data_IF_688585041808
#
_entry.id   IF_688585041808
#
_cell.length_a   1.000
_cell.length_b   1.000
_cell.length_c   1.000
_cell.angle_alpha   90.00
_cell.angle_beta   90.00
_cell.angle_gamma   90.00
#
_symmetry.space_group_name_H-M   'P 1'
#
loop_
_entity.id
_entity.type
_entity.pdbx_description
1 polymer ?
#
# COMPACT_ATOMS: atom_id res chain seq x y z
N UNK A 1 12.86 14.38 -0.32
CA UNK A 1 12.77 13.06 0.11
C UNK A 1 11.58 12.34 -0.89
N UNK A 2 11.87 10.71 -1.44
CA UNK A 2 11.23 9.55 -2.22
C UNK A 2 10.20 9.32 -2.14
N UNK A 3 8.85 9.72 -2.68
CA UNK A 3 7.71 9.32 -2.30
C UNK A 3 7.16 7.88 -2.19
N UNK A 4 6.39 7.46 -1.17
CA UNK A 4 6.11 6.31 -0.09
C UNK A 4 5.33 6.33 -0.11
N UNK A 5 4.36 5.25 -0.15
CA UNK A 5 3.39 4.73 0.39
C UNK A 5 3.67 3.28 1.36
N UNK A 6 2.96 3.23 3.01
CA UNK A 6 3.57 2.26 3.49
C UNK A 6 2.68 1.17 3.80
N UNK A 7 2.84 0.12 4.25
CA UNK A 7 1.99 -0.99 3.85
C UNK A 7 2.10 -1.64 4.90
N UNK A 8 0.89 -1.96 5.46
CA UNK A 8 0.31 -2.59 6.82
C UNK A 8 -0.18 -3.93 6.19
N UNK A 9 -0.32 -5.12 6.71
CA UNK A 9 -1.26 -6.18 7.21
C UNK A 9 -1.29 -6.22 8.44
N UNK A 10 -2.61 -7.32 8.35
CA UNK A 10 -3.05 -7.97 9.60
C UNK A 10 -4.31 -8.91 9.39
N UNK A 11 -4.26 -10.04 10.20
CA UNK A 11 -5.50 -10.76 10.28
C UNK A 11 -6.68 -10.56 11.47
N UNK A 12 -8.02 -11.12 11.01
CA UNK A 12 -9.17 -10.43 11.43
C UNK A 12 -8.72 -11.22 13.35
N UNK A 13 -8.29 -12.37 13.05
CA UNK A 13 -8.25 -13.14 14.24
C UNK A 13 -7.27 -13.05 14.87
N UNK A 14 -6.28 -12.23 14.53
CA UNK A 14 -5.19 -11.70 15.45
C UNK A 14 -5.36 -10.12 15.70
N UNK A 15 -6.44 -9.82 16.01
CA UNK A 15 -6.97 -8.30 16.40
C UNK A 15 -7.07 -7.21 14.95
N UNK A 16 -7.66 -6.50 15.17
CA UNK A 16 -7.43 -5.13 14.20
C UNK A 16 -6.09 -4.28 13.98
N UNK A 17 -5.32 -4.57 14.61
CA UNK A 17 -4.13 -3.80 14.47
C UNK A 17 -2.98 -4.34 13.79
N UNK A 18 -3.25 -3.15 12.48
CA UNK A 18 -2.26 -3.31 11.10
C UNK A 18 -1.17 -3.56 11.67
N UNK A 19 -0.50 -4.32 11.32
CA UNK A 19 1.51 -4.31 11.27
C UNK A 19 1.92 -4.26 10.16
N UNK A 20 2.71 -3.06 10.30
CA UNK A 20 3.60 -2.51 9.40
C UNK A 20 4.56 -4.23 8.50
N UNK A 21 4.40 -3.69 7.36
CA UNK A 21 5.25 -4.68 6.56
C UNK A 21 6.06 -4.37 5.56
N UNK A 22 6.24 -3.34 5.20
CA UNK A 22 7.38 -2.42 4.00
C UNK A 22 6.70 -1.13 3.65
N UNK A 23 6.89 -0.81 2.22
CA UNK A 23 6.83 0.55 1.73
C UNK A 23 7.19 -0.20 0.42
N UNK A 24 6.07 0.67 -0.67
CA UNK A 24 6.10 0.60 -2.17
C UNK A 24 6.60 2.24 -2.48
N UNK A 25 6.83 2.33 -3.39
CA UNK A 25 8.14 3.38 -3.84
C UNK A 25 7.47 3.74 -5.46
N UNK A 26 6.86 3.72 -5.54
CA UNK A 26 6.30 3.98 -7.36
C UNK A 26 6.78 2.56 -8.14
N UNK A 27 7.77 2.14 -8.12
CA UNK A 27 8.00 0.87 -9.00
C UNK A 27 8.12 -0.38 -8.06
N UNK A 28 8.05 -0.69 -6.96
CA UNK A 28 8.32 -2.16 -6.25
C UNK A 28 7.83 -1.71 -4.86
N UNK A 29 7.54 -3.13 -4.35
CA UNK A 29 7.43 -3.17 -2.96
C UNK A 29 8.71 -3.87 -2.22
N UNK A 30 9.24 -2.37 -1.31
CA UNK A 30 10.15 -2.82 -0.21
C UNK A 30 9.77 -3.14 1.25
N UNK A 31 10.18 -4.93 1.47
CA UNK A 31 9.86 -5.23 2.56
C UNK A 31 10.56 -5.32 3.91
N UNK A 32 9.64 -4.99 4.84
CA UNK A 32 10.19 -4.73 5.84
C UNK A 32 10.92 -5.63 6.69
N UNK A 33 12.10 -5.51 6.64
CA UNK A 33 13.11 -6.96 7.43
C UNK A 33 12.37 -7.42 8.99
N UNK A 34 12.51 -8.61 9.27
CA UNK A 34 11.93 -9.71 9.71
C UNK A 34 10.37 -9.24 9.84
N UNK A 35 9.72 -8.56 9.33
CA UNK A 35 7.79 -8.88 9.36
C UNK A 35 7.32 -9.13 8.19
N UNK A 36 8.05 -9.15 6.91
CA UNK A 36 7.43 -9.55 5.68
C UNK A 36 8.72 -10.26 4.50
N UNK A 37 8.55 -11.11 3.75
CA UNK A 37 9.88 -11.35 3.38
C UNK A 37 9.54 -10.66 1.51
N UNK A 38 8.32 -10.69 1.06
CA UNK A 38 8.00 -10.24 -0.27
C UNK A 38 6.44 -9.54 -0.57
N UNK A 39 6.34 -9.45 -1.53
CA UNK A 39 4.57 -8.91 -2.11
C UNK A 39 3.73 -10.35 -1.50
N UNK A 40 4.61 -11.34 -2.39
CA UNK A 40 3.28 -12.57 -2.38
C UNK A 40 2.63 -12.76 -0.46
N UNK A 41 3.79 -12.82 0.21
CA UNK A 41 3.50 -13.09 1.84
C UNK A 41 2.22 -12.18 2.43
N UNK A 42 1.94 -10.91 1.39
CA UNK A 42 0.60 -10.36 1.93
C UNK A 42 -0.36 -10.41 1.46
N UNK A 43 -0.19 -11.57 0.51
CA UNK A 43 -1.68 -12.27 -0.04
C UNK A 43 -2.31 -13.27 1.05
N UNK A 44 -1.43 -13.40 2.13
CA UNK A 44 -1.54 -14.58 3.22
C UNK A 44 -2.32 -13.10 4.24
N UNK A 45 -2.77 -12.28 4.18
CA UNK A 45 -3.19 -11.69 5.74
C UNK A 45 -4.67 -11.09 5.02
N UNK A 46 -5.53 -10.85 6.06
CA UNK A 46 -7.09 -10.78 5.39
C UNK A 46 -7.48 -9.45 5.50
N UNK A 47 -6.21 -8.37 5.18
CA UNK A 47 -6.62 -7.22 5.54
C UNK A 47 -5.27 -6.11 5.44
N UNK A 48 -5.27 -5.34 3.89
CA UNK A 48 -4.52 -4.68 3.53
C UNK A 48 -4.14 -3.29 3.54
N UNK A 49 -3.50 -2.37 4.82
CA UNK A 49 -3.91 -1.20 4.60
C UNK A 49 -2.88 -0.36 3.85
N UNK A 50 -3.10 0.49 3.12
CA UNK A 50 -1.81 1.49 2.78
C UNK A 50 -1.87 2.94 3.24
N UNK A 51 -1.25 3.64 3.61
CA UNK A 51 -0.92 4.96 4.20
C UNK A 51 -0.39 5.84 3.40
N UNK A 52 -0.25 6.72 3.16
CA UNK A 52 0.49 8.17 2.85
C UNK A 52 1.16 9.02 3.84
N UNK A 53 1.54 9.80 3.27
CA UNK A 53 1.40 11.08 4.55
C UNK A 53 0.86 11.64 5.33
N UNK A 54 0.05 11.97 4.58
CA UNK A 54 -1.65 12.44 5.12
C UNK A 54 -2.20 11.37 5.68
N UNK A 55 -2.00 9.95 6.18
CA UNK A 55 -2.92 8.95 6.73
C UNK A 55 -3.58 7.80 5.86
N UNK A 56 -4.21 7.22 5.88
CA UNK A 56 -4.65 5.96 5.36
C UNK A 56 -5.52 6.14 4.28
N UNK A 57 -4.90 5.60 2.80
CA UNK A 57 -5.66 5.81 1.37
C UNK A 57 -6.33 5.37 1.46
N UNK A 58 -6.17 3.82 2.08
CA UNK A 58 -6.80 2.23 1.26
C UNK A 58 -6.74 1.51 2.59
N UNK A 59 -8.37 0.78 3.24
CA UNK A 59 -8.35 -0.21 3.62
C UNK A 59 -9.03 -1.15 2.69
N UNK A 60 -8.19 -2.46 2.54
CA UNK A 60 -8.83 -3.37 1.42
C UNK A 60 -8.52 -4.81 2.02
N UNK A 61 -9.95 -5.15 2.37
CA UNK A 61 -10.16 -7.23 2.37
C UNK A 61 -9.39 -7.68 0.98
N UNK A 62 -8.74 -8.33 1.52
CA UNK A 62 -8.19 -9.49 0.77
C UNK A 62 -9.06 -10.15 -0.76
N UNK A 63 -10.06 -10.13 0.23
CA UNK A 63 -11.43 -11.15 -1.15
C UNK A 63 -11.77 -9.97 -2.21
N UNK A 64 -11.34 -9.09 -2.23
CA UNK A 64 -11.46 -7.66 -3.09
C UNK A 64 -10.04 -7.36 -3.81
N UNK A 65 -9.21 -8.14 -3.34
CA UNK A 65 -7.82 -7.57 -3.91
C UNK A 65 -7.41 -9.06 -4.47
N UNK A 66 -7.13 -9.28 -5.79
CA UNK A 66 -6.71 -10.62 -6.22
C UNK A 66 -4.89 -9.89 -6.87
N UNK A 67 -4.93 -8.98 -7.09
CA UNK A 67 -3.68 -8.19 -7.43
C UNK A 67 -3.04 -6.73 -6.56
N UNK A 68 -2.11 -7.50 -5.08
CA UNK A 68 -1.70 -7.08 -4.26
C UNK A 68 -0.63 -5.43 -4.93
N UNK A 69 0.49 -5.58 -5.70
CA UNK A 69 1.01 -4.90 -6.18
C UNK A 69 0.26 -3.20 -7.16
N UNK A 70 -0.79 -4.12 -7.82
CA UNK A 70 -1.84 -2.88 -8.58
C UNK A 70 -2.90 -2.75 -7.47
N UNK A 71 -2.69 -3.37 -6.57
CA UNK A 71 -3.43 -2.32 -5.62
C UNK A 71 -2.45 -0.94 -5.28
N UNK A 72 -1.55 -1.43 -5.00
CA UNK A 72 0.06 -0.36 -4.72
C UNK A 72 0.30 0.68 -5.80
N UNK A 73 0.08 0.60 -6.80
CA UNK A 73 0.31 1.10 -7.96
C UNK A 73 -1.07 2.75 -8.02
N UNK A 74 -1.92 1.67 -8.01
CA UNK A 74 -3.02 2.56 -7.86
C UNK A 74 -3.43 3.66 -7.34
N UNK A 75 -3.20 3.06 -5.76
CA UNK A 75 -3.03 4.13 -5.18
C UNK A 75 -1.84 5.14 -4.45
N UNK A 76 -0.80 4.40 -4.98
CA UNK A 76 0.21 5.60 -5.21
C UNK A 76 0.23 6.44 -6.58
N UNK A 77 -0.14 6.53 -7.49
CA UNK A 77 -0.75 7.11 -8.25
C UNK A 77 -1.62 7.94 -7.90
N UNK A 78 -2.90 7.48 -7.66
CA UNK A 78 -3.57 8.68 -6.42
C UNK A 78 -3.29 9.47 -5.58
N UNK A 79 -2.35 8.94 -5.17
CA UNK A 79 -1.48 9.84 -3.91
C UNK A 79 -0.49 11.41 -4.61
N UNK A 80 0.30 10.60 -5.42
CA UNK A 80 1.40 11.14 -5.70
C UNK A 80 1.22 11.44 -7.05
N UNK A 81 0.59 11.16 -8.42
CA UNK A 81 0.43 10.90 -9.52
C UNK A 81 -0.86 12.40 -10.29
N UNK A 82 -1.73 12.86 -8.98
CA UNK A 82 -2.51 13.90 -9.80
C UNK A 82 -1.48 15.05 -9.98
N UNK A 83 0.01 15.31 -8.94
CA UNK A 83 0.71 16.43 -9.43
C UNK A 83 0.87 16.97 -10.87
N UNK A 84 0.47 15.81 -12.03
CA UNK A 84 0.58 16.37 -13.26
C UNK A 84 -0.41 16.73 -14.64
N UNK A 85 -1.76 16.90 -13.92
CA UNK A 85 -2.85 17.01 -14.47
C UNK A 85 -3.49 19.00 -14.51
N UNK A 86 -2.37 19.59 -13.72
CA UNK A 86 -2.75 21.21 -13.97
C UNK A 86 -2.19 22.19 -14.85
N UNK A 87 -1.71 21.55 -15.79
CA UNK A 87 -0.78 22.43 -16.81
C UNK A 87 -1.43 22.47 -18.17
N UNK A 88 -3.03 21.78 -18.32
CA UNK A 88 -3.74 22.20 -19.58
C UNK A 88 -4.97 22.53 -19.61
N UNK A 89 -4.79 24.10 -19.18
CA UNK A 89 -5.54 25.27 -19.59
C UNK A 89 -4.79 26.37 -19.51
N UNK A 90 -3.97 26.39 -21.00
CA UNK A 90 -3.29 27.79 -21.58
C UNK A 90 -4.76 28.00 -22.75
#
# INVERSE_FOLDING_TARGET
MKNKIFVFAYNEDSGPHPKYRGYFDGESFVPKTGFCQSIDELINYDFIELYGMDGLLSHTPKRYCSNVLELMKRTFAREYGEVQQGSLLD
#
